data_IF_337405398579
#
_entry.id   IF_337405398579
#
_cell.length_a   1.000
_cell.length_b   1.000
_cell.length_c   1.000
_cell.angle_alpha   90.00
_cell.angle_beta   90.00
_cell.angle_gamma   90.00
#
_symmetry.space_group_name_H-M   'P 1'
#
loop_
_entity.id
_entity.type
_entity.pdbx_description
1 polymer ?
#
# COMPACT_ATOMS: atom_id res chain seq x y z
N UNK A 1 54.52 -24.57 -24.61
CA UNK A 1 54.29 -23.45 -24.36
C UNK A 1 52.94 -23.01 -23.69
N UNK A 2 52.81 -22.38 -22.52
CA UNK A 2 51.88 -22.27 -21.98
C UNK A 2 51.25 -20.77 -22.19
N UNK A 3 50.11 -20.70 -22.26
CA UNK A 3 49.47 -19.29 -22.52
C UNK A 3 48.41 -19.10 -21.54
N UNK A 4 48.56 -18.16 -20.64
CA UNK A 4 47.90 -18.36 -19.26
C UNK A 4 47.82 -16.60 -19.32
N UNK A 5 46.24 -16.13 -19.99
CA UNK A 5 45.83 -15.46 -20.26
C UNK A 5 45.01 -14.67 -19.02
N UNK A 6 46.16 -13.88 -17.93
CA UNK A 6 45.88 -13.11 -16.66
C UNK A 6 45.26 -11.80 -17.21
N UNK A 7 44.09 -11.36 -16.81
CA UNK A 7 43.58 -9.51 -16.43
C UNK A 7 42.51 -9.68 -17.41
N UNK A 8 40.74 -9.45 -17.28
CA UNK A 8 40.72 -8.43 -17.01
C UNK A 8 39.65 -8.45 -15.21
N UNK A 9 40.04 -7.97 -14.25
CA UNK A 9 39.00 -7.22 -13.29
C UNK A 9 38.98 -5.92 -13.45
N UNK A 10 37.37 -5.25 -14.70
CA UNK A 10 37.37 -4.73 -14.86
C UNK A 10 36.10 -3.68 -14.40
N UNK A 11 36.39 -2.73 -13.81
CA UNK A 11 35.31 -2.02 -13.00
C UNK A 11 34.00 -1.46 -13.68
N UNK A 12 32.70 -2.47 -13.51
CA UNK A 12 31.75 -2.82 -14.70
C UNK A 12 31.16 -1.17 -14.63
N UNK A 13 31.28 0.29 -15.08
CA UNK A 13 30.43 0.89 -15.37
C UNK A 13 29.14 0.74 -15.93
N UNK A 14 28.04 0.57 -14.99
CA UNK A 14 26.56 0.38 -15.98
C UNK A 14 26.17 1.54 -16.80
N UNK A 15 26.18 1.38 -18.31
CA UNK A 15 25.69 2.28 -18.87
C UNK A 15 24.83 2.89 -18.75
N UNK A 16 24.90 4.14 -19.33
CA UNK A 16 23.39 5.26 -18.66
C UNK A 16 22.53 5.17 -19.47
N UNK A 17 22.60 4.53 -20.64
CA UNK A 17 21.34 3.62 -21.24
C UNK A 17 20.49 3.20 -20.23
N UNK A 18 21.19 1.69 -19.53
CA UNK A 18 20.84 1.12 -18.69
C UNK A 18 20.00 1.69 -17.11
N UNK A 19 21.21 2.58 -16.86
CA UNK A 19 20.63 3.76 -15.63
C UNK A 19 18.90 4.71 -15.87
N UNK A 20 19.11 5.00 -17.07
CA UNK A 20 17.86 5.79 -18.14
C UNK A 20 16.89 4.71 -17.76
N UNK A 21 16.63 3.45 -18.39
CA UNK A 21 16.04 2.20 -18.55
C UNK A 21 15.41 1.88 -17.04
N UNK A 22 16.30 1.77 -15.71
CA UNK A 22 15.99 1.91 -14.88
C UNK A 22 15.15 2.99 -13.93
N UNK A 23 15.49 4.30 -14.08
CA UNK A 23 14.55 5.04 -13.64
C UNK A 23 13.56 5.04 -14.36
N UNK A 24 12.95 4.99 -15.45
CA UNK A 24 11.92 4.70 -16.44
C UNK A 24 10.68 4.05 -15.77
N UNK A 25 11.37 2.70 -15.85
CA UNK A 25 10.82 1.41 -14.81
C UNK A 25 10.50 1.78 -13.47
N UNK A 26 11.11 2.79 -12.38
CA UNK A 26 10.89 3.13 -11.19
C UNK A 26 9.51 4.09 -11.78
N UNK A 27 9.95 5.00 -12.20
CA UNK A 27 8.89 6.37 -12.36
C UNK A 27 7.08 4.96 -12.84
N UNK A 28 7.01 4.04 -13.55
CA UNK A 28 5.89 3.37 -14.71
C UNK A 28 5.49 2.59 -13.38
N UNK A 29 6.50 2.42 -12.22
CA UNK A 29 5.73 1.25 -10.94
C UNK A 29 5.05 2.56 -9.67
N UNK A 30 6.32 3.74 -9.91
CA UNK A 30 5.50 4.97 -9.50
C UNK A 30 4.01 5.21 -9.33
N UNK A 31 3.94 5.61 -10.65
CA UNK A 31 2.72 5.73 -11.39
C UNK A 31 1.26 4.96 -10.73
N UNK A 32 1.99 3.66 -11.62
CA UNK A 32 0.84 2.61 -11.26
C UNK A 32 0.54 2.58 -9.70
N UNK A 33 1.62 2.59 -8.79
CA UNK A 33 1.42 2.72 -7.78
C UNK A 33 0.36 3.68 -6.66
N UNK A 34 0.72 5.12 -7.47
CA UNK A 34 0.02 6.17 -6.87
C UNK A 34 -1.85 5.82 -7.61
N UNK A 35 -1.87 5.52 -8.73
CA UNK A 35 -3.31 5.08 -9.19
C UNK A 35 -3.98 4.34 -8.44
N UNK A 36 -3.40 3.55 -8.12
CA UNK A 36 -3.38 2.14 -7.19
C UNK A 36 -4.13 3.11 -6.00
N UNK A 37 -3.38 3.84 -5.18
CA UNK A 37 -3.40 4.47 -3.73
C UNK A 37 -4.61 5.32 -4.42
N UNK A 38 -4.86 6.21 -5.27
CA UNK A 38 -5.76 6.87 -5.60
C UNK A 38 -7.02 6.63 -5.67
N UNK A 39 -7.09 5.07 -6.04
CA UNK A 39 -8.18 4.70 -6.45
C UNK A 39 -9.48 3.98 -5.37
N UNK A 40 -7.83 3.38 -4.13
CA UNK A 40 -8.20 2.96 -3.15
C UNK A 40 -8.65 4.68 -1.99
N UNK A 41 -8.36 5.44 -1.93
CA UNK A 41 -8.96 6.45 -1.36
C UNK A 41 -10.39 7.36 -1.71
N UNK A 42 -10.12 6.94 -2.98
CA UNK A 42 -12.25 6.90 -3.69
C UNK A 42 -13.15 6.67 -3.07
N UNK A 43 -12.85 5.15 -2.73
CA UNK A 43 -13.31 4.02 -2.18
C UNK A 43 -13.73 4.18 -0.84
N UNK A 44 -12.42 4.13 -0.55
CA UNK A 44 -12.43 4.34 1.06
C UNK A 44 -12.02 5.42 2.00
N UNK A 45 -12.55 6.45 1.71
CA UNK A 45 -13.05 7.51 2.08
C UNK A 45 -12.84 7.84 4.02
N UNK A 46 -12.48 8.92 4.69
CA UNK A 46 -12.55 8.97 5.71
C UNK A 46 -14.27 9.50 6.17
N UNK A 47 -14.90 10.37 5.35
CA UNK A 47 -16.29 10.39 5.76
C UNK A 47 -17.03 9.18 5.74
N UNK A 48 -16.79 8.46 5.08
CA UNK A 48 -17.27 6.94 4.93
C UNK A 48 -17.51 6.18 6.15
N UNK A 49 -16.09 6.18 6.49
CA UNK A 49 -15.33 5.54 7.24
C UNK A 49 -16.28 6.17 8.87
N UNK A 50 -16.33 7.61 9.00
CA UNK A 50 -17.08 7.87 10.03
C UNK A 50 -18.43 8.21 10.29
N UNK A 51 -19.06 7.76 8.80
CA UNK A 51 -20.68 7.89 9.32
C UNK A 51 -20.89 6.38 9.33
N UNK A 52 -20.30 5.09 9.14
CA UNK A 52 -20.09 3.67 9.88
C UNK A 52 -19.80 3.74 11.38
N UNK A 53 -19.27 4.31 11.43
CA UNK A 53 -17.78 3.93 12.72
C UNK A 53 -18.06 4.74 14.20
N UNK A 54 -18.93 6.24 13.56
CA UNK A 54 -18.66 7.24 14.83
C UNK A 54 -17.28 7.69 15.40
N UNK A 55 -16.40 7.28 14.70
CA UNK A 55 -14.99 7.32 15.00
C UNK A 55 -14.65 8.98 15.42
N UNK A 56 -14.04 9.58 16.19
CA UNK A 56 -12.83 11.03 16.21
C UNK A 56 -12.19 10.75 14.92
N UNK A 57 -11.41 11.94 14.82
CA UNK A 57 -10.45 12.00 13.50
C UNK A 57 -9.28 11.26 13.62
N UNK A 58 -8.63 11.42 15.16
CA UNK A 58 -7.33 10.45 15.30
C UNK A 58 -7.62 9.25 15.02
N UNK A 59 -8.75 8.58 16.20
CA UNK A 59 -9.15 7.18 15.82
C UNK A 59 -9.34 6.36 14.67
N UNK A 60 -9.68 7.80 13.64
CA UNK A 60 -10.45 7.09 12.57
C UNK A 60 -9.25 6.88 11.82
N UNK A 61 -8.13 8.17 11.29
CA UNK A 61 -7.22 7.72 10.85
C UNK A 61 -6.14 6.58 11.86
N UNK A 62 -6.51 6.01 13.00
CA UNK A 62 -5.88 4.77 13.40
C UNK A 62 -6.14 3.84 12.87
N UNK A 63 -7.56 3.71 13.13
CA UNK A 63 -8.31 2.83 12.11
C UNK A 63 -8.32 2.36 10.89
N UNK A 64 -8.17 3.27 10.06
CA UNK A 64 -7.86 3.27 8.43
C UNK A 64 -6.20 2.95 8.30
N UNK A 65 -5.40 3.61 9.11
CA UNK A 65 -3.98 2.94 9.12
C UNK A 65 -4.00 1.59 9.56
N UNK A 66 -4.76 1.15 10.70
CA UNK A 66 -4.37 -0.69 10.92
C UNK A 66 -5.12 -1.54 10.00
N UNK A 67 -6.30 -1.06 9.39
CA UNK A 67 -6.73 -1.78 8.15
C UNK A 67 -7.00 -1.86 6.98
N UNK A 68 -5.64 -1.32 6.37
CA UNK A 68 -5.83 -0.40 4.96
C UNK A 68 -6.45 -1.52 3.56
N UNK A 69 -7.31 -0.93 2.89
CA UNK A 69 -7.74 -1.65 2.01
C UNK A 69 -6.96 -2.39 1.22
N UNK A 70 -7.44 -3.60 0.43
CA UNK A 70 -6.79 -4.05 -0.58
C UNK A 70 -6.97 -3.52 -2.37
N UNK A 71 -5.97 -2.96 -2.60
CA UNK A 71 -6.40 -1.98 -3.96
C UNK A 71 -7.79 -3.55 -4.81
N UNK A 72 -7.25 -4.84 -5.02
CA UNK A 72 -8.23 -5.62 -5.70
C UNK A 72 -9.42 -5.81 -5.16
N UNK A 73 -9.29 -5.51 -3.86
CA UNK A 73 -10.64 -5.51 -3.31
C UNK A 73 -11.72 -4.22 -3.39
N UNK A 74 -10.78 -3.25 -3.45
CA UNK A 74 -11.38 -1.86 -3.41
C UNK A 74 -12.37 -2.38 -4.97
N UNK A 75 -10.94 -2.48 -6.07
CA UNK A 75 -11.82 -2.64 -7.17
C UNK A 75 -12.94 -3.65 -7.64
N UNK A 76 -12.98 -4.24 -7.04
CA UNK A 76 -14.15 -5.75 -7.21
C UNK A 76 -15.52 -5.50 -6.28
N UNK A 77 -15.04 -5.15 -5.04
CA UNK A 77 -15.98 -4.69 -4.60
C UNK A 77 -17.17 -3.99 -4.74
N UNK A 78 -18.64 -4.22 -4.39
CA UNK A 78 -19.87 -2.87 -4.59
C UNK A 78 -19.66 -2.64 -3.29
N UNK A 79 -20.24 -1.40 -3.73
CA UNK A 79 -20.72 -0.08 -2.33
C UNK A 79 -21.22 -1.04 -1.40
N UNK A 80 -21.62 -1.88 -1.12
CA UNK A 80 -22.52 -2.80 -0.11
C UNK A 80 -21.31 -3.67 0.49
N UNK A 81 -20.52 -4.45 -0.14
CA UNK A 81 -19.27 -5.28 0.49
C UNK A 81 -18.53 -4.40 1.16
N UNK A 82 -18.22 -3.21 0.82
CA UNK A 82 -17.05 -2.06 1.08
C UNK A 82 -17.55 -1.56 2.19
N UNK A 83 -18.91 -1.21 2.60
CA UNK A 83 -19.46 -1.08 3.88
C UNK A 83 -19.87 -2.23 4.90
N UNK A 84 -19.80 -3.29 4.68
CA UNK A 84 -19.58 -4.37 5.36
C UNK A 84 -18.21 -4.92 5.47
N UNK A 85 -16.95 -4.56 5.12
CA UNK A 85 -15.78 -4.75 5.15
C UNK A 85 -15.70 -3.76 6.12
N UNK A 86 -15.72 -2.74 6.01
CA UNK A 86 -15.74 -1.62 6.99
C UNK A 86 -16.41 -2.10 8.23
N UNK A 87 -17.72 -2.19 8.59
CA UNK A 87 -18.22 -2.58 10.21
C UNK A 87 -17.57 -3.70 10.61
N UNK A 88 -17.06 -4.71 9.51
CA UNK A 88 -16.66 -5.89 10.29
C UNK A 88 -15.34 -5.86 10.85
N UNK A 89 -14.48 -5.04 10.10
CA UNK A 89 -13.00 -4.41 10.77
C UNK A 89 -13.55 -3.67 11.83
N UNK A 90 -14.39 -3.18 11.97
CA UNK A 90 -14.24 -2.00 13.38
C UNK A 90 -14.75 -2.76 14.19
N UNK A 91 -15.64 -3.67 14.68
CA UNK A 91 -16.23 -4.93 15.25
C UNK A 91 -14.72 -5.21 15.74
N UNK A 92 -13.75 -6.14 15.08
CA UNK A 92 -12.67 -6.57 15.32
C UNK A 92 -12.05 -5.52 15.95
N UNK A 93 -11.99 -4.25 15.69
CA UNK A 93 -10.84 -3.27 16.23
C UNK A 93 -11.22 -2.84 17.56
N UNK A 94 -12.82 -2.55 17.80
CA UNK A 94 -13.39 -2.39 19.03
C UNK A 94 -13.26 -3.10 20.27
N UNK A 95 -12.94 -4.91 19.79
CA UNK A 95 -12.65 -5.82 20.69
C UNK A 95 -11.29 -5.78 21.23
N UNK A 96 -10.01 -5.21 19.81
CA UNK A 96 -8.61 -5.24 20.39
C UNK A 96 -8.54 -3.55 21.28
N UNK A 97 -9.42 -2.29 21.35
CA UNK A 97 -9.32 -1.29 21.94
C UNK A 97 -9.73 -1.70 23.65
N UNK A 98 -10.81 -2.61 23.39
CA UNK A 98 -10.96 -2.95 25.00
C UNK A 98 -10.18 -3.74 25.40
N UNK A 99 -9.68 -4.95 25.24
CA UNK A 99 -8.12 -5.45 25.24
C UNK A 99 -7.42 -4.88 25.86
N UNK A 100 -7.15 -3.77 25.74
CA UNK A 100 -5.10 -2.68 25.54
C UNK A 100 -5.88 -2.06 26.76
N UNK A 101 -7.16 -1.46 27.29
CA UNK A 101 -8.09 -0.44 28.52
C UNK A 101 -7.27 -1.41 29.78
N UNK A 102 -7.69 -2.63 29.78
CA UNK A 102 -7.67 -4.19 30.97
C UNK A 102 -6.27 -4.01 31.75
N UNK A 103 -5.19 -3.65 30.88
CA UNK A 103 -4.03 -4.07 30.88
C UNK A 103 -2.92 -3.06 31.83
#
# INVERSE_FOLDING_TARGET
MSNKIHVYAGNQRIPEILKKHKQLRKFQNQIARTEEEKFIDSRYTPELVNALTHLEDDEMMKFMKTYPMAYDYARAASDLEIKMWILYNFREYQGKAKAQTIR
#
